data_IF_239440848180
#
_entry.id   IF_239440848180
#
_cell.length_a   1.000
_cell.length_b   1.000
_cell.length_c   1.000
_cell.angle_alpha   90.00
_cell.angle_beta   90.00
_cell.angle_gamma   90.00
#
_symmetry.space_group_name_H-M   'P 1'
#
loop_
_entity.id
_entity.type
_entity.pdbx_description
1 polymer ?
#
# COMPACT_ATOMS: atom_id res chain seq x y z
N UNK A 1 7.40 0.62 -15.06
CA UNK A 1 7.44 0.76 -13.64
C UNK A 1 8.84 1.58 -12.72
N UNK A 2 8.61 2.28 -12.60
CA UNK A 2 9.47 3.27 -11.28
C UNK A 2 9.94 2.27 -10.45
N UNK A 3 11.40 2.58 -10.14
CA UNK A 3 11.85 1.70 -9.03
C UNK A 3 11.55 2.87 -8.03
N UNK A 4 10.59 2.07 -6.48
CA UNK A 4 10.64 2.63 -5.58
C UNK A 4 12.18 3.50 -4.98
N UNK A 5 12.17 4.87 -4.54
CA UNK A 5 13.14 5.30 -3.60
C UNK A 5 14.02 4.46 -2.32
N UNK A 6 12.65 3.98 -1.74
CA UNK A 6 13.44 2.99 -0.45
C UNK A 6 13.61 1.87 -0.87
N UNK A 7 13.39 1.31 -2.34
CA UNK A 7 13.66 -0.52 -2.58
C UNK A 7 15.59 -0.31 -3.19
N UNK A 8 16.18 -0.58 -1.77
CA UNK A 8 17.46 -1.56 -1.94
C UNK A 8 17.64 -2.75 -3.03
N UNK A 9 18.00 -2.80 -3.86
CA UNK A 9 18.50 -3.61 -4.77
C UNK A 9 19.04 -5.34 -4.27
N UNK A 10 20.40 -4.84 -3.74
CA UNK A 10 20.60 -6.12 -2.96
C UNK A 10 20.70 -6.30 -1.76
N UNK A 11 19.14 -6.46 -1.00
CA UNK A 11 18.77 -7.00 0.35
C UNK A 11 18.46 -8.32 -0.03
N UNK A 12 18.92 -8.94 0.62
CA UNK A 12 18.02 -10.65 0.82
C UNK A 12 16.89 -10.31 1.04
N UNK A 13 16.17 -11.05 0.23
CA UNK A 13 14.31 -11.50 0.77
C UNK A 13 14.29 -13.00 0.94
N UNK A 14 13.27 -13.54 2.25
CA UNK A 14 13.20 -14.72 2.00
C UNK A 14 11.96 -14.91 0.87
N UNK A 15 12.01 -16.23 0.31
CA UNK A 15 10.76 -16.60 -0.36
C UNK A 15 10.32 -17.62 0.06
N UNK A 16 10.29 -18.28 0.83
CA UNK A 16 10.01 -19.60 1.39
C UNK A 16 10.92 -20.16 2.78
N UNK A 17 10.82 -20.90 3.49
CA UNK A 17 11.51 -21.35 4.49
C UNK A 17 13.00 -21.77 4.60
N UNK A 18 13.08 -22.06 3.22
CA UNK A 18 14.29 -22.82 2.78
C UNK A 18 14.99 -21.83 1.24
N UNK A 19 14.06 -21.30 0.96
CA UNK A 19 14.62 -20.23 -0.21
C UNK A 19 14.61 -18.92 0.28
N UNK A 20 16.26 -18.31 -0.20
CA UNK A 20 16.43 -16.56 0.05
C UNK A 20 16.73 -16.21 -0.82
N UNK A 21 16.17 -15.39 -1.98
CA UNK A 21 16.77 -14.68 -2.88
C UNK A 21 16.89 -13.26 -2.51
N UNK A 22 16.68 -11.96 -3.79
CA UNK A 22 17.43 -10.77 -4.19
C UNK A 22 16.14 -9.70 -4.35
N UNK A 23 16.17 -8.67 -3.62
CA UNK A 23 14.86 -7.35 -3.77
C UNK A 23 15.37 -7.57 -5.48
N UNK A 24 16.32 -7.46 -5.98
CA UNK A 24 16.12 -7.44 -7.25
C UNK A 24 15.92 -8.16 -8.75
N UNK A 25 15.98 -9.31 -7.77
CA UNK A 25 15.03 -10.87 -8.85
C UNK A 25 13.56 -10.40 -8.68
N UNK A 26 13.50 -10.11 -7.31
CA UNK A 26 11.56 -10.07 -7.15
C UNK A 26 11.24 -8.78 -8.04
N UNK A 27 11.99 -7.58 -7.86
CA UNK A 27 11.28 -6.36 -8.43
C UNK A 27 11.69 -6.75 -10.06
N UNK A 28 12.42 -7.35 -10.55
CA UNK A 28 12.30 -7.96 -12.32
C UNK A 28 11.21 -8.50 -12.37
N UNK A 29 11.01 -9.29 -12.05
CA UNK A 29 9.76 -10.36 -11.68
C UNK A 29 8.45 -9.42 -12.11
N UNK A 30 7.99 -8.76 -11.00
CA UNK A 30 7.26 -7.69 -10.84
C UNK A 30 7.22 -6.63 -12.09
N UNK A 31 8.00 -6.15 -12.11
CA UNK A 31 8.17 -5.55 -13.99
C UNK A 31 7.92 -5.97 -15.14
N UNK A 32 8.66 -7.25 -15.23
CA UNK A 32 7.72 -8.35 -16.23
C UNK A 32 6.56 -8.69 -16.24
N UNK A 33 5.91 -8.86 -15.07
CA UNK A 33 4.61 -9.35 -14.63
C UNK A 33 3.78 -7.83 -14.90
N UNK A 34 3.88 -6.42 -14.94
CA UNK A 34 3.32 -5.22 -15.40
C UNK A 34 3.58 -4.78 -16.88
N UNK A 35 4.49 -5.55 -17.53
CA UNK A 35 4.68 -5.58 -18.83
C UNK A 35 4.27 -6.30 -19.19
N UNK A 36 3.49 -7.47 -19.27
CA UNK A 36 3.31 -8.87 -19.92
C UNK A 36 3.80 -9.30 -19.96
N UNK A 37 5.62 -10.06 -19.61
CA UNK A 37 6.41 -10.21 -20.77
C UNK A 37 6.64 -11.75 -19.96
N UNK A 38 5.55 -12.36 -20.49
CA UNK A 38 5.83 -13.94 -20.04
C UNK A 38 6.97 -14.93 -19.81
N UNK A 39 7.71 -14.66 -21.29
CA UNK A 39 8.92 -15.19 -21.38
C UNK A 39 9.70 -15.01 -20.01
N UNK A 40 9.89 -13.45 -20.29
CA UNK A 40 10.37 -12.83 -18.60
C UNK A 40 10.30 -13.94 -17.16
N UNK A 41 8.79 -13.80 -17.10
CA UNK A 41 8.26 -14.64 -15.72
C UNK A 41 8.48 -15.97 -15.96
N UNK A 42 8.77 -16.62 -17.32
CA UNK A 42 8.96 -18.29 -17.07
C UNK A 42 10.63 -18.44 -17.25
N UNK A 43 11.88 -17.63 -17.40
CA UNK A 43 12.79 -17.47 -17.07
C UNK A 43 13.10 -17.64 -15.70
N UNK A 44 12.71 -16.49 -15.00
CA UNK A 44 12.47 -16.06 -13.79
C UNK A 44 11.79 -17.29 -12.66
N UNK A 45 11.07 -18.44 -13.39
CA UNK A 45 10.48 -19.33 -12.56
C UNK A 45 11.68 -20.43 -12.75
N UNK A 46 12.04 -20.48 -13.84
CA UNK A 46 13.32 -21.84 -14.07
C UNK A 46 14.32 -21.49 -13.60
N UNK A 47 14.63 -20.19 -13.21
CA UNK A 47 15.58 -19.94 -12.21
C UNK A 47 15.91 -20.47 -10.32
N UNK A 48 14.24 -20.08 -10.18
CA UNK A 48 13.34 -20.11 -8.77
C UNK A 48 12.44 -19.65 -9.24
N UNK A 49 11.46 -20.81 -8.67
CA UNK A 49 10.53 -21.18 -8.84
C UNK A 49 9.29 -20.35 -7.50
N UNK A 50 9.88 -20.42 -6.37
CA UNK A 50 9.34 -18.95 -5.78
C UNK A 50 9.31 -17.51 -5.88
N UNK A 51 9.73 -17.47 -7.02
CA UNK A 51 9.69 -15.66 -7.55
C UNK A 51 8.43 -15.57 -8.01
N UNK A 52 7.63 -16.71 -8.43
CA UNK A 52 6.30 -16.99 -8.82
C UNK A 52 4.86 -16.37 -7.76
N UNK A 53 5.73 -16.23 -6.54
CA UNK A 53 4.91 -16.42 -5.08
C UNK A 53 5.39 -15.06 -4.52
N UNK A 54 6.71 -14.38 -5.14
CA UNK A 54 7.80 -13.83 -4.45
C UNK A 54 6.68 -12.08 -4.60
N UNK A 55 7.08 -10.80 -3.57
CA UNK A 55 5.99 -10.21 -3.08
C UNK A 55 7.36 -8.83 -2.56
N UNK A 56 6.97 -7.66 -3.48
CA UNK A 56 7.22 -6.37 -2.88
C UNK A 56 6.45 -5.46 -2.08
N UNK A 57 6.45 -5.03 -0.93
CA UNK A 57 5.45 -4.61 0.04
C UNK A 57 3.69 -4.97 -0.63
N UNK A 58 3.67 -6.57 0.09
CA UNK A 58 2.59 -7.70 -0.28
C UNK A 58 2.14 -7.32 -1.95
N UNK A 59 2.71 -6.86 -3.23
CA UNK A 59 2.12 -7.09 -4.11
C UNK A 59 3.27 -8.21 -5.06
N UNK A 60 1.95 -9.27 -5.35
CA UNK A 60 2.50 -10.46 -6.28
C UNK A 60 2.92 -10.00 -7.92
N UNK A 61 3.31 -11.07 -8.48
CA UNK A 61 3.13 -10.80 -9.88
C UNK A 61 1.98 -11.08 -10.59
N UNK A 62 1.37 -11.71 -10.01
CA UNK A 62 -0.58 -11.74 -10.68
C UNK A 62 -1.12 -10.65 -10.13
N UNK A 63 -0.77 -10.09 -9.39
CA UNK A 63 -1.33 -8.60 -9.56
C UNK A 63 -1.13 -7.56 -10.49
N UNK A 64 -0.18 -7.18 -11.01
CA UNK A 64 0.18 -6.53 -11.80
C UNK A 64 -0.34 -7.05 -13.10
N UNK A 65 -0.13 -8.49 -13.59
CA UNK A 65 -0.51 -9.28 -14.42
C UNK A 65 -2.19 -9.18 -14.44
N UNK A 66 -3.03 -9.21 -13.77
CA UNK A 66 -4.33 -8.78 -13.95
C UNK A 66 -4.47 -7.18 -13.74
N UNK A 67 -4.17 -6.32 -13.53
CA UNK A 67 -4.03 -5.36 -13.15
C UNK A 67 -3.68 -4.29 -14.90
N UNK A 68 -2.86 -4.77 -15.47
CA UNK A 68 -2.42 -4.30 -16.65
C UNK A 68 -3.50 -5.33 -18.38
N UNK A 69 -3.72 -6.10 -17.24
CA UNK A 69 -4.96 -6.80 -18.28
C UNK A 69 -3.87 -8.45 -19.27
N UNK A 70 -3.07 -8.76 -18.44
CA UNK A 70 -2.35 -9.50 -19.30
C UNK A 70 -2.96 -11.28 -19.59
N UNK A 71 -3.85 -11.51 -19.74
CA UNK A 71 -4.53 -12.40 -19.60
C UNK A 71 -3.77 -14.08 -19.76
N UNK A 72 -2.75 -14.33 -20.65
CA UNK A 72 -1.90 -15.38 -20.76
C UNK A 72 -1.13 -15.56 -20.17
N UNK A 73 -0.47 -14.34 -19.23
CA UNK A 73 0.40 -14.16 -18.25
C UNK A 73 -0.70 -14.55 -16.71
N UNK A 74 -1.81 -14.10 -16.70
CA UNK A 74 -2.45 -14.26 -15.50
C UNK A 74 -2.95 -15.95 -15.76
N UNK A 75 -3.38 -16.43 -16.78
CA UNK A 75 -3.70 -18.23 -16.53
C UNK A 75 -2.15 -18.71 -16.57
N UNK A 76 -1.07 -18.68 -17.05
CA UNK A 76 -0.12 -18.79 -16.82
C UNK A 76 0.61 -18.85 -15.15
N UNK A 77 0.45 -18.09 -14.66
CA UNK A 77 0.48 -17.82 -13.08
C UNK A 77 -0.57 -17.96 -12.33
N UNK A 78 -2.04 -18.62 -12.58
CA UNK A 78 -2.61 -19.15 -12.00
C UNK A 78 -2.62 -21.30 -12.16
N UNK A 79 -1.88 -21.21 -13.41
CA UNK A 79 -1.39 -22.43 -13.62
C UNK A 79 0.10 -23.00 -12.74
N UNK A 80 0.21 -22.69 -12.37
CA UNK A 80 1.51 -22.05 -11.37
C UNK A 80 1.36 -22.73 -9.87
N UNK A 81 -0.14 -21.92 -9.72
CA UNK A 81 -0.80 -21.86 -8.59
C UNK A 81 -0.16 -20.47 -8.06
N UNK A 82 0.12 -19.90 -8.08
CA UNK A 82 0.79 -18.44 -7.95
C UNK A 82 -0.13 -17.11 -7.31
N UNK A 83 -1.56 -17.67 -6.72
CA UNK A 83 -2.25 -16.78 -6.30
C UNK A 83 -2.44 -17.34 -4.88
N UNK A 84 -2.83 -16.43 -3.64
CA UNK A 84 -3.55 -16.56 -2.79
C UNK A 84 -5.05 -16.03 -3.10
N UNK A 85 -6.12 -17.23 -3.10
CA UNK A 85 -7.44 -16.21 -3.42
C UNK A 85 -7.95 -15.21 -2.67
N UNK A 86 -6.85 -15.66 -0.64
CA UNK A 86 -7.33 -14.66 0.03
C UNK A 86 -6.76 -12.84 -0.41
N UNK A 87 -5.88 -12.76 -1.10
CA UNK A 87 -4.70 -11.95 -1.46
C UNK A 87 -5.93 -10.65 -1.40
N UNK A 88 -5.82 -10.20 -0.64
CA UNK A 88 -6.24 -8.37 -1.06
C UNK A 88 -5.20 -7.11 -1.54
N UNK A 89 -5.56 -6.26 -2.30
CA UNK A 89 -5.01 -5.38 -2.92
C UNK A 89 -5.54 -4.11 -1.91
N UNK A 90 -3.95 -3.99 -1.12
CA UNK A 90 -3.53 -3.05 -0.07
C UNK A 90 -3.64 -1.55 -0.41
N UNK A 91 -4.12 -0.43 0.14
CA UNK A 91 -4.54 -0.71 1.33
C UNK A 91 -6.34 -0.91 1.57
N UNK A 92 -7.03 -0.81 -0.18
CA UNK A 92 -8.01 -1.01 -0.25
C UNK A 92 -8.80 -2.03 -0.14
N UNK A 93 -8.17 -3.22 0.52
CA UNK A 93 -8.99 -4.38 0.43
C UNK A 93 -9.93 -4.89 -0.62
N UNK A 94 -9.78 -4.74 -1.55
CA UNK A 94 -10.03 -5.83 -2.55
C UNK A 94 -9.80 -6.69 -3.35
N UNK A 95 -10.55 -7.69 -4.12
CA UNK A 95 -9.94 -8.59 -4.52
C UNK A 95 -9.24 -8.20 -6.11
N UNK A 96 -8.57 -9.25 -7.10
CA UNK A 96 -8.11 -9.09 -8.10
C UNK A 96 -9.34 -8.95 -8.72
N UNK A 97 -10.13 -9.96 -8.84
CA UNK A 97 -11.03 -9.90 -9.39
C UNK A 97 -12.12 -8.36 -9.51
N UNK A 98 -12.27 -7.91 -8.43
CA UNK A 98 -13.27 -6.48 -8.31
C UNK A 98 -11.84 -5.68 -9.55
N UNK A 99 -10.77 -5.72 -9.16
CA UNK A 99 -9.98 -4.98 -10.23
C UNK A 99 -10.42 -5.45 -11.58
N UNK A 100 -10.24 -6.57 -12.04
CA UNK A 100 -10.06 -7.03 -13.54
C UNK A 100 -11.71 -6.63 -13.97
N UNK A 101 -12.66 -6.67 -13.12
CA UNK A 101 -13.88 -6.19 -13.23
C UNK A 101 -14.24 -4.77 -13.85
N UNK A 102 -13.56 -3.70 -12.50
CA UNK A 102 -13.39 -2.44 -12.41
C UNK A 102 -13.10 -1.77 -14.04
N UNK A 103 -12.11 -2.87 -14.56
CA UNK A 103 -10.97 -2.00 -15.44
C UNK A 103 -11.53 -2.98 -16.87
N UNK A 104 -12.88 -3.45 -17.14
CA UNK A 104 -13.49 -4.19 -18.37
C UNK A 104 -12.72 -5.58 -18.57
N UNK A 105 -11.99 -6.22 -18.10
CA UNK A 105 -10.95 -7.73 -17.73
C UNK A 105 -11.81 -8.78 -17.90
N UNK A 106 -13.13 -8.78 -18.80
CA UNK A 106 -13.88 -9.76 -18.14
C UNK A 106 -13.75 -11.41 -18.43
N UNK A 107 -12.89 -11.60 -18.69
CA UNK A 107 -12.14 -12.93 -19.43
C UNK A 107 -10.90 -13.09 -18.20
N UNK A 108 -10.57 -11.79 -17.69
CA UNK A 108 -9.35 -12.57 -16.57
C UNK A 108 -10.78 -12.51 -14.88
N UNK A 109 -11.86 -11.80 -15.10
CA UNK A 109 -12.26 -12.11 -13.84
C UNK A 109 -12.83 -13.56 -13.75
N UNK A 110 -13.74 -14.23 -15.34
CA UNK A 110 -13.86 -15.47 -15.12
C UNK A 110 -12.75 -16.21 -14.79
N UNK A 111 -12.07 -16.36 -15.04
CA UNK A 111 -10.82 -16.97 -15.43
C UNK A 111 -10.31 -17.13 -13.86
N UNK A 112 -10.58 -15.86 -12.65
CA UNK A 112 -10.20 -15.90 -11.25
C UNK A 112 -11.05 -16.71 -10.72
N UNK A 113 -12.33 -16.54 -11.14
CA UNK A 113 -13.39 -16.77 -10.64
C UNK A 113 -13.67 -18.13 -10.92
N UNK A 114 -12.68 -19.13 -12.15
CA UNK A 114 -13.00 -20.43 -12.24
C UNK A 114 -11.50 -20.95 -11.18
N UNK A 115 -10.50 -20.37 -10.85
CA UNK A 115 -9.49 -20.52 -9.98
C UNK A 115 -9.67 -20.83 -8.67
N UNK A 116 -10.85 -19.90 -8.40
CA UNK A 116 -11.17 -20.09 -6.95
C UNK A 116 -12.27 -21.12 -6.70
N UNK A 117 -12.82 -21.22 -7.77
CA UNK A 117 -13.80 -21.93 -7.15
C UNK A 117 -13.35 -23.80 -7.15
N UNK A 118 -12.09 -23.78 -7.83
CA UNK A 118 -11.62 -24.92 -7.72
C UNK A 118 -9.73 -25.16 -6.87
N UNK A 119 -10.66 -25.85 -5.93
CA UNK A 119 -9.53 -26.13 -4.86
C UNK A 119 -7.93 -26.80 -5.54
N UNK A 120 -8.26 -27.42 -6.07
CA UNK A 120 -6.85 -28.45 -6.83
C UNK A 120 -5.96 -27.94 -7.61
N UNK A 121 -6.47 -26.80 -8.04
CA UNK A 121 -5.36 -25.54 -8.45
C UNK A 121 -4.52 -24.40 -7.46
N UNK A 122 -5.09 -24.78 -6.33
CA UNK A 122 -4.68 -23.65 -5.34
C UNK A 122 -3.40 -24.32 -4.56
N UNK A 123 -2.38 -23.95 -5.14
CA UNK A 123 -0.97 -24.33 -4.67
C UNK A 123 0.11 -23.13 -3.72
N UNK A 124 -0.69 -22.28 -3.61
CA UNK A 124 -0.17 -20.92 -2.92
C UNK A 124 0.54 -21.59 -1.50
N UNK A 125 1.92 -21.11 -1.53
CA UNK A 125 2.22 -21.49 0.03
C UNK A 125 2.64 -21.12 0.88
N UNK A 126 1.98 -19.55 0.86
CA UNK A 126 2.37 -18.52 2.48
C UNK A 126 3.25 -17.66 1.91
N UNK A 127 3.38 -16.87 3.22
CA UNK A 127 4.11 -15.49 2.75
C UNK A 127 5.44 -15.01 2.33
N UNK A 128 5.26 -14.96 0.99
CA UNK A 128 6.70 -14.70 0.39
C UNK A 128 7.17 -13.29 0.42
N UNK A 129 8.14 -13.05 0.14
CA UNK A 129 9.12 -11.35 0.13
C UNK A 129 9.58 -10.94 1.38
N UNK A 130 9.32 -11.29 2.28
CA UNK A 130 10.07 -10.63 3.41
C UNK A 130 11.27 -10.62 3.79
N UNK A 131 11.60 -9.17 3.75
CA UNK A 131 13.18 -8.93 3.71
C UNK A 131 13.58 -8.74 5.25
N UNK A 132 14.89 -9.60 5.02
CA UNK A 132 15.75 -9.88 6.33
C UNK A 132 16.97 -9.00 6.78
N UNK A 133 16.36 -8.40 7.93
CA UNK A 133 17.40 -7.32 8.82
C UNK A 133 18.35 -8.31 9.88
N UNK A 134 19.72 -8.12 9.43
CA UNK A 134 20.27 -9.05 10.96
C UNK A 134 19.72 -8.03 11.90
N UNK A 135 19.29 -8.65 13.31
CA UNK A 135 19.37 -7.74 14.53
C UNK A 135 19.96 -8.61 15.82
N UNK A 136 20.76 -7.83 16.52
CA UNK A 136 21.31 -8.21 17.98
C UNK A 136 19.68 -8.56 18.83
N UNK A 137 20.13 -9.06 19.76
CA UNK A 137 19.60 -9.45 20.84
C UNK A 137 18.57 -8.13 21.68
N UNK A 138 19.57 -7.16 22.00
CA UNK A 138 18.95 -6.12 22.26
C UNK A 138 18.66 -4.94 21.32
N UNK A 139 18.49 -5.11 19.87
CA UNK A 139 18.49 -4.38 18.95
C UNK A 139 16.34 -5.11 18.67
N UNK A 140 16.37 -6.06 18.69
CA UNK A 140 14.78 -7.31 19.19
C UNK A 140 14.50 -6.72 20.61
N UNK A 141 14.84 -6.45 21.67
CA UNK A 141 14.63 -6.02 22.71
C UNK A 141 13.88 -4.72 22.64
N UNK A 142 14.71 -4.00 22.20
CA UNK A 142 14.33 -2.70 22.05
C UNK A 142 12.52 -2.42 21.62
N UNK A 143 13.08 -3.08 19.81
CA UNK A 143 11.76 -2.94 19.01
C UNK A 143 10.83 -3.29 19.53
N UNK A 144 10.85 -4.62 20.83
CA UNK A 144 9.78 -5.56 21.72
C UNK A 144 9.58 -4.21 22.66
N UNK A 145 10.61 -3.42 23.03
CA UNK A 145 9.93 -2.67 24.06
C UNK A 145 9.32 -1.12 23.66
N UNK A 146 9.70 -1.09 22.39
CA UNK A 146 8.65 0.13 22.10
C UNK A 146 7.03 -0.67 21.68
N UNK A 147 7.17 -1.64 20.94
CA UNK A 147 5.92 -2.21 20.66
C UNK A 147 5.16 -2.27 22.03
N UNK A 148 5.65 -2.73 23.71
CA UNK A 148 4.73 -3.06 24.06
C UNK A 148 4.74 -1.46 25.60
N UNK A 149 5.19 -0.44 24.98
CA UNK A 149 5.10 1.22 25.19
C UNK A 149 6.21 1.39 27.06
N UNK A 150 7.13 0.35 26.85
CA UNK A 150 8.15 0.19 27.77
C UNK A 150 8.60 1.41 27.72
N UNK A 151 8.13 2.53 28.22
CA UNK A 151 8.86 3.67 27.88
C UNK A 151 10.27 4.32 28.94
N UNK A 152 10.52 3.77 30.10
CA UNK A 152 11.61 3.53 31.10
C UNK A 152 12.89 2.78 30.44
N UNK A 153 12.48 1.28 29.74
CA UNK A 153 13.26 0.62 28.67
C UNK A 153 13.68 0.78 27.72
N UNK A 154 12.84 1.70 26.98
CA UNK A 154 12.92 2.24 25.23
C UNK A 154 14.31 3.31 25.80
N UNK A 155 14.10 4.37 27.07
CA UNK A 155 14.84 5.71 26.81
C UNK A 155 16.26 4.91 27.79
N UNK A 156 15.97 3.73 28.76
CA UNK A 156 17.37 3.01 29.24
C UNK A 156 18.56 2.54 27.80
N UNK A 157 17.63 1.80 26.80
CA UNK A 157 18.20 1.72 25.92
C UNK A 157 19.12 2.84 25.30
N UNK A 158 18.12 3.74 24.83
CA UNK A 158 18.31 4.61 23.98
C UNK A 158 19.67 5.94 24.28
N UNK A 159 20.12 6.17 25.67
CA UNK A 159 20.60 6.44 26.47
C UNK A 159 22.35 6.02 25.96
N UNK A 160 22.40 4.77 25.72
CA UNK A 160 23.15 3.73 26.13
C UNK A 160 23.67 3.76 24.15
N UNK A 161 22.34 3.69 23.36
CA UNK A 161 23.09 2.97 22.22
C UNK A 161 21.75 4.13 20.95
N UNK A 162 21.81 5.17 21.32
CA UNK A 162 21.21 6.31 20.35
C UNK A 162 20.60 5.93 19.02
N UNK A 163 21.39 5.51 18.34
CA UNK A 163 21.93 5.13 16.66
C UNK A 163 20.60 3.78 16.19
N UNK A 164 19.77 3.20 17.76
CA UNK A 164 18.91 2.69 17.73
C UNK A 164 17.60 3.10 17.01
N UNK A 165 17.25 4.72 17.73
CA UNK A 165 16.11 5.49 17.11
C UNK A 165 16.25 5.54 15.80
N UNK A 166 17.61 6.14 15.59
CA UNK A 166 17.71 5.90 13.47
C UNK A 166 17.82 5.33 12.63
N UNK A 167 17.19 3.67 12.83
CA UNK A 167 17.43 2.63 12.48
C UNK A 167 16.11 2.65 11.73
N UNK A 168 15.98 2.98 10.54
CA UNK A 168 14.26 2.44 9.68
C UNK A 168 14.11 1.12 9.47
N UNK A 169 14.60 0.74 9.55
CA UNK A 169 14.22 -1.18 9.59
C UNK A 169 13.67 -1.95 10.15
N UNK A 170 13.80 -1.19 12.08
CA UNK A 170 12.20 -1.91 12.68
C UNK A 170 11.22 -1.54 11.79
N UNK A 171 10.62 -2.59 12.69
CA UNK A 171 8.93 -3.05 12.30
C UNK A 171 9.00 -3.61 10.61
N UNK A 172 9.65 -4.48 10.25
CA UNK A 172 9.95 -4.88 8.52
C UNK A 172 10.31 -3.65 7.91
N UNK A 173 11.19 -2.78 8.30
CA UNK A 173 10.83 -1.68 7.40
C UNK A 173 10.42 -0.10 7.45
N UNK A 174 9.31 -0.14 8.81
CA UNK A 174 8.42 0.56 8.33
C UNK A 174 9.02 2.09 9.44
N UNK A 175 10.03 1.54 10.12
CA UNK A 175 10.27 2.34 11.04
C UNK A 175 9.76 2.60 12.58
N UNK A 176 10.65 2.90 13.42
CA UNK A 176 10.42 2.66 14.64
C UNK A 176 9.48 3.86 15.46
N UNK A 177 9.02 4.72 14.65
CA UNK A 177 7.83 5.17 15.36
C UNK A 177 6.73 4.64 15.10
N UNK A 178 5.90 3.53 14.14
CA UNK A 178 5.07 3.12 14.05
C UNK A 178 3.88 2.50 15.12
N UNK A 179 4.55 1.54 16.01
CA UNK A 179 3.55 1.17 17.28
C UNK A 179 3.42 2.44 18.22
N UNK A 180 4.16 3.28 18.18
CA UNK A 180 4.31 4.91 19.30
C UNK A 180 2.69 5.28 18.52
N UNK A 181 2.83 6.01 17.15
CA UNK A 181 1.83 6.35 16.32
C UNK A 181 0.78 5.78 16.32
N UNK A 182 0.54 4.32 16.11
CA UNK A 182 -0.82 3.10 16.41
C UNK A 182 -1.56 3.37 17.65
N UNK A 183 -0.57 3.11 18.65
CA UNK A 183 -0.68 3.44 19.53
C UNK A 183 -1.04 4.26 20.38
N UNK A 184 -1.11 5.60 19.75
CA UNK A 184 -1.59 7.43 20.02
C UNK A 184 -0.37 7.68 21.31
N UNK A 185 0.92 7.34 21.12
CA UNK A 185 1.74 7.65 22.42
C UNK A 185 2.84 8.32 21.70
N UNK A 186 2.40 9.98 22.26
CA UNK A 186 2.68 10.96 21.86
C UNK A 186 3.70 11.17 22.49
N UNK A 187 4.10 10.31 24.11
CA UNK A 187 5.32 10.65 25.08
C UNK A 187 6.35 9.36 24.27
N UNK A 188 5.90 8.29 23.85
CA UNK A 188 7.41 7.59 22.98
C UNK A 188 7.28 8.22 21.66
N UNK A 189 7.09 8.98 21.11
CA UNK A 189 7.02 9.23 19.72
C UNK A 189 8.37 10.59 20.13
N UNK A 190 7.94 11.29 21.13
CA UNK A 190 8.69 12.57 21.33
C UNK A 190 10.59 11.97 21.69
N UNK A 191 9.92 11.04 22.64
CA UNK A 191 11.41 10.04 22.96
C UNK A 191 11.92 9.87 21.87
N UNK A 192 11.73 8.97 20.64
CA UNK A 192 12.05 8.53 19.66
C UNK A 192 12.33 9.54 18.99
N UNK A 193 12.17 10.65 18.59
CA UNK A 193 12.17 11.52 17.78
C UNK A 193 13.37 12.75 18.64
N UNK A 194 13.84 12.45 20.04
CA UNK A 194 14.42 13.54 20.62
C UNK A 194 16.03 12.57 20.22
N UNK A 195 15.89 11.19 20.22
CA UNK A 195 17.39 10.69 19.95
C UNK A 195 17.35 10.49 18.50
N UNK A 196 16.66 10.79 17.56
CA UNK A 196 16.75 11.12 15.24
C UNK A 196 16.16 10.34 15.00
N UNK A 197 15.22 9.70 15.90
CA UNK A 197 14.39 8.78 14.83
C UNK A 197 13.41 9.92 13.35
N UNK A 198 13.36 9.25 12.52
CA UNK A 198 13.30 10.12 11.49
C UNK A 198 10.94 9.78 11.22
N UNK A 199 10.37 11.28 10.96
CA UNK A 199 8.79 10.98 10.44
C UNK A 199 9.19 9.98 9.03
N UNK A 200 7.96 9.41 8.97
CA UNK A 200 7.89 8.64 7.45
C UNK A 200 8.05 9.89 6.17
N UNK A 201 8.68 8.96 5.32
CA UNK A 201 9.23 9.63 4.39
C UNK A 201 8.60 9.23 3.01
N UNK A 202 8.03 7.92 2.88
CA UNK A 202 7.24 7.28 2.14
C UNK A 202 6.56 6.36 2.77
N UNK A 203 5.01 6.65 1.96
CA UNK A 203 4.22 5.25 2.31
C UNK A 203 4.52 3.80 1.91
N UNK A 204 4.81 2.99 2.85
CA UNK A 204 4.46 1.28 2.55
C UNK A 204 2.97 1.21 3.07
N UNK A 205 3.16 -0.58 3.29
CA UNK A 205 1.89 -1.19 3.59
C UNK A 205 1.27 -0.80 4.79
N UNK A 206 2.14 -0.39 5.92
CA UNK A 206 1.68 -0.19 7.60
C UNK A 206 1.77 1.55 7.38
N UNK A 207 2.51 2.06 6.95
CA UNK A 207 2.50 3.38 6.92
C UNK A 207 1.34 3.96 7.57
N UNK A 208 0.19 3.76 7.36
CA UNK A 208 -1.33 4.23 7.04
C UNK A 208 -2.12 3.90 8.42
N UNK A 209 -1.13 3.44 9.19
CA UNK A 209 -1.18 3.14 11.10
C UNK A 209 -0.65 4.72 11.25
N UNK A 210 0.37 5.54 10.73
CA UNK A 210 0.40 6.59 11.32
C UNK A 210 -0.59 7.17 11.62
N UNK A 211 -1.43 7.64 10.37
CA UNK A 211 -2.79 7.92 10.06
C UNK A 211 -4.12 7.00 10.87
N UNK A 212 -3.87 6.45 12.07
CA UNK A 212 -4.91 5.74 12.48
C UNK A 212 -5.61 6.68 13.55
N UNK A 213 -4.97 7.37 14.12
CA UNK A 213 -5.13 8.18 15.29
C UNK A 213 -4.94 9.69 14.99
N UNK A 214 -6.11 10.33 15.41
CA UNK A 214 -6.11 11.81 14.76
C UNK A 214 -5.04 12.29 15.55
N UNK A 215 -5.00 12.42 16.81
CA UNK A 215 -3.44 13.00 17.58
C UNK A 215 -2.29 12.26 17.10
N UNK A 216 -2.26 11.11 16.97
CA UNK A 216 -0.66 10.58 16.17
C UNK A 216 -0.75 11.53 14.85
N UNK A 217 -1.58 11.81 14.38
CA UNK A 217 -1.68 12.08 12.72
C UNK A 217 -1.18 13.70 13.19
N UNK A 218 -2.12 14.38 13.64
CA UNK A 218 -1.52 15.86 13.99
C UNK A 218 -0.10 15.77 15.02
N UNK A 219 0.21 15.06 15.43
CA UNK A 219 1.74 15.39 15.95
C UNK A 219 2.53 15.26 14.78
N UNK A 220 2.48 14.41 14.50
CA UNK A 220 3.43 14.18 13.16
C UNK A 220 3.64 15.00 12.06
N UNK A 221 2.07 15.95 11.60
CA UNK A 221 2.29 16.49 10.57
C UNK A 221 2.64 17.99 11.60
N UNK A 222 2.76 18.27 12.72
CA UNK A 222 3.57 19.27 13.47
C UNK A 222 4.76 18.86 13.37
N UNK A 223 5.55 17.89 13.32
CA UNK A 223 6.94 17.41 13.13
C UNK A 223 8.02 17.11 12.14
N UNK A 224 6.72 18.06 11.12
CA UNK A 224 7.37 18.24 9.93
C UNK A 224 7.01 16.60 8.42
N UNK A 225 5.73 15.93 9.00
CA UNK A 225 5.78 15.03 7.87
C UNK A 225 4.96 15.81 6.57
N UNK A 226 5.63 14.98 5.41
CA UNK A 226 5.20 15.74 4.02
C UNK A 226 3.47 14.71 4.17
N UNK A 227 3.07 15.85 4.07
CA UNK A 227 1.26 15.26 4.02
C UNK A 227 0.89 14.80 2.57
N UNK A 228 2.38 15.25 1.43
CA UNK A 228 2.30 14.17 0.50
C UNK A 228 2.78 13.11 -0.08
N UNK A 229 3.42 12.55 1.25
CA UNK A 229 3.87 11.26 1.19
C UNK A 229 3.06 10.42 0.32
N UNK A 230 3.21 9.39 -0.14
CA UNK A 230 2.92 8.52 -1.11
C UNK A 230 3.48 6.82 -1.40
N UNK A 231 3.12 5.88 -1.80
CA UNK A 231 3.04 4.46 -1.92
C UNK A 231 3.91 4.25 -3.48
N UNK A 232 4.95 3.51 -3.62
CA UNK A 232 5.22 2.99 -5.03
C UNK A 232 4.06 2.77 -5.62
N UNK A 233 2.98 2.53 -5.55
CA UNK A 233 1.82 2.79 -6.72
C UNK A 233 1.03 4.25 -6.49
N UNK A 234 1.67 5.49 -6.09
CA UNK A 234 0.96 6.80 -6.33
C UNK A 234 -0.22 6.86 -5.25
N UNK A 235 -0.41 5.74 -4.37
CA UNK A 235 -1.39 6.19 -3.34
C UNK A 235 -1.21 6.76 -1.86
N UNK A 236 -1.64 8.54 -1.61
CA UNK A 236 -1.75 8.83 -1.03
C UNK A 236 -2.55 8.64 0.43
N UNK A 237 -1.55 9.55 1.62
CA UNK A 237 -3.08 9.34 2.69
C UNK A 237 -4.20 10.39 2.33
N UNK A 238 -3.89 10.89 1.46
CA UNK A 238 -5.36 11.56 1.28
C UNK A 238 -6.36 10.53 0.32
N UNK A 239 -6.36 9.58 -0.35
CA UNK A 239 -6.78 8.56 -1.04
C UNK A 239 -7.57 7.32 -0.17
N UNK A 240 -6.27 7.24 1.20
CA UNK A 240 -7.22 6.49 2.21
C UNK A 240 -8.07 7.10 2.86
N UNK A 241 -7.78 8.20 3.54
CA UNK A 241 -8.70 9.01 4.07
C UNK A 241 -10.39 8.91 3.44
N UNK A 242 -10.06 9.66 1.98
CA UNK A 242 -11.35 9.44 1.07
C UNK A 242 -11.95 8.41 1.00
N UNK A 243 -10.81 7.41 0.51
CA UNK A 243 -12.04 5.64 0.60
C UNK A 243 -12.80 5.54 2.00
N UNK A 244 -12.37 5.80 3.47
CA UNK A 244 -12.59 5.47 4.40
C UNK A 244 -13.80 7.15 4.86
N UNK A 245 -14.01 7.84 4.23
CA UNK A 245 -14.63 9.15 4.95
C UNK A 245 -14.70 9.90 5.72
N UNK A 246 -13.03 9.56 6.28
CA UNK A 246 -11.96 10.33 7.51
C UNK A 246 -11.79 11.82 7.28
N UNK A 247 -12.88 12.74 7.01
CA UNK A 247 -13.24 14.07 6.47
C UNK A 247 -12.14 14.71 7.73
N UNK A 248 -12.06 14.61 9.13
CA UNK A 248 -11.24 15.11 10.16
C UNK A 248 -9.79 15.21 9.59
N UNK A 249 -9.50 13.70 9.45
CA UNK A 249 -8.28 13.63 8.56
C UNK A 249 -7.68 14.08 7.25
N UNK A 250 -8.75 14.23 6.46
CA UNK A 250 -8.61 14.79 5.17
C UNK A 250 -8.12 16.31 5.63
N UNK A 251 -9.27 16.74 6.36
CA UNK A 251 -9.16 18.54 6.95
C UNK A 251 -7.47 18.52 7.36
N UNK A 252 -6.47 17.69 8.17
CA UNK A 252 -6.04 17.61 8.85
C UNK A 252 -5.05 17.45 8.01
N UNK A 253 -4.65 16.82 6.56
CA UNK A 253 -3.43 17.08 5.53
C UNK A 253 -3.80 17.89 4.64
N UNK A 254 -5.10 18.64 4.20
CA UNK A 254 -5.27 20.04 3.66
C UNK A 254 -4.90 21.05 4.32
N UNK A 255 -4.63 20.91 5.20
CA UNK A 255 -4.04 22.18 5.84
C UNK A 255 -2.56 22.22 6.21
N UNK A 256 -2.06 21.04 6.14
CA UNK A 256 -0.48 20.77 5.81
C UNK A 256 0.02 20.82 4.12
N UNK A 257 -1.28 21.31 3.95
CA UNK A 257 -0.82 21.29 1.93
C UNK A 257 -0.68 19.80 1.07
N UNK A 258 -1.59 19.22 1.54
CA UNK A 258 -1.62 17.68 0.76
C UNK A 258 -1.94 18.15 -0.58
N UNK A 259 -1.93 17.78 -1.93
CA UNK A 259 -2.52 18.04 -3.03
C UNK A 259 -3.93 17.42 -2.78
N UNK A 260 -4.49 18.14 -3.34
CA UNK A 260 -5.51 17.42 -3.32
C UNK A 260 -6.70 16.67 -4.96
N UNK A 261 -5.81 16.43 -5.62
CA UNK A 261 -5.83 15.79 -6.97
C UNK A 261 -4.94 14.83 -7.69
N UNK A 262 -3.90 14.48 -6.16
CA UNK A 262 -2.90 13.23 -7.27
C UNK A 262 -3.97 11.83 -7.73
N UNK A 263 -3.10 11.36 -8.65
CA UNK A 263 -3.84 10.34 -9.27
C UNK A 263 -2.62 8.94 -8.89
N UNK A 264 -3.60 7.83 -8.34
CA UNK A 264 -3.43 6.64 -7.72
C UNK A 264 -3.37 5.74 -9.26
N UNK A 265 -1.95 4.97 -8.95
CA UNK A 265 -1.78 3.77 -10.06
C UNK A 265 -3.00 2.66 -10.17
N UNK A 266 -3.68 2.23 -8.83
CA UNK A 266 -4.33 1.24 -8.69
C UNK A 266 -5.75 1.50 -9.57
N UNK A 267 -6.56 2.54 -9.23
CA UNK A 267 -7.51 2.84 -9.42
C UNK A 267 -7.33 4.15 -10.84
N UNK A 268 -6.50 4.51 -11.17
CA UNK A 268 -6.47 6.03 -11.69
C UNK A 268 -7.29 7.00 -11.17
N UNK A 269 -7.30 7.02 -10.10
CA UNK A 269 -8.74 8.01 -9.42
C UNK A 269 -7.66 9.02 -8.53
N UNK A 270 -8.20 10.44 -8.64
CA UNK A 270 -8.14 10.59 -7.37
C UNK A 270 -8.73 10.68 -6.06
N UNK A 271 -7.99 11.63 -5.21
CA UNK A 271 -9.02 11.17 -3.91
C UNK A 271 -10.62 11.39 -3.96
N UNK A 272 -11.10 12.12 -4.69
CA UNK A 272 -12.73 12.44 -5.25
C UNK A 272 -13.01 11.38 -5.73
N UNK A 273 -12.45 10.95 -6.67
CA UNK A 273 -12.67 9.42 -7.20
C UNK A 273 -12.71 8.22 -6.21
N UNK A 274 -11.87 8.23 -5.15
CA UNK A 274 -12.12 7.05 -4.21
C UNK A 274 -12.89 7.35 -3.18
N UNK A 275 -13.40 8.38 -3.20
CA UNK A 275 -14.36 9.35 -1.95
C UNK A 275 -15.86 8.82 -2.84
N UNK A 276 -16.27 8.70 -4.51
CA UNK A 276 -16.98 8.88 -5.35
C UNK A 276 -17.05 7.15 -5.19
N UNK A 277 -16.15 6.06 -5.03
CA UNK A 277 -16.15 4.61 -5.38
C UNK A 277 -16.83 4.22 -4.09
N UNK A 278 -16.06 4.51 -2.68
CA UNK A 278 -16.71 3.83 -1.84
C UNK A 278 -18.49 4.69 -1.04
N UNK A 279 -18.74 5.79 -1.61
CA UNK A 279 -20.16 6.37 -1.48
C UNK A 279 -19.73 7.05 -0.15
N UNK A 280 -18.79 7.98 -0.17
CA UNK A 280 -18.48 8.66 0.67
C UNK A 280 -19.26 10.23 0.86
N UNK A 281 -20.21 10.06 0.89
CA UNK A 281 -21.01 11.65 0.46
C UNK A 281 -20.37 12.78 1.04
N UNK A 282 -20.52 12.46 2.07
CA UNK A 282 -19.94 14.12 3.18
C UNK A 282 -18.23 14.24 2.55
N UNK A 283 -17.58 12.97 2.25
CA UNK A 283 -16.13 13.64 1.60
C UNK A 283 -16.44 13.83 0.74
N UNK A 284 -17.43 13.11 -0.48
CA UNK A 284 -16.94 14.15 -1.83
C UNK A 284 -17.80 15.57 -1.57
N UNK A 285 -18.40 16.02 -1.10
CA UNK A 285 -19.29 17.05 -0.50
C UNK A 285 -17.57 17.95 0.10
N UNK A 286 -16.84 17.57 1.01
CA UNK A 286 -16.14 18.53 2.01
C UNK A 286 -14.95 18.45 0.40
N UNK A 287 -14.64 17.53 -0.46
CA UNK A 287 -13.10 17.98 -1.59
C UNK A 287 -13.61 18.57 -2.59
N UNK A 288 -15.02 18.64 -2.72
CA UNK A 288 -15.44 19.76 -3.80
C UNK A 288 -15.34 20.98 -3.12
N UNK A 289 -15.69 20.87 -1.76
CA UNK A 289 -15.77 22.77 -1.26
C UNK A 289 -14.54 23.41 -1.08
N UNK A 290 -13.25 21.98 -1.43
CA UNK A 290 -11.84 22.72 -0.93
C UNK A 290 -11.25 22.65 -2.30
N UNK A 291 -11.99 22.78 -3.26
CA UNK A 291 -11.81 23.11 -4.84
C UNK A 291 -11.16 21.56 -5.70
N UNK A 292 -11.47 20.18 -5.56
CA UNK A 292 -10.76 19.06 -5.53
C UNK A 292 -11.54 19.17 -7.26
N UNK A 293 -10.85 18.53 -8.32
CA UNK A 293 -11.33 18.83 -9.74
C UNK A 293 -12.37 17.44 -10.06
N UNK A 294 -13.60 17.59 -10.39
CA UNK A 294 -14.96 16.89 -10.58
C UNK A 294 -14.78 16.13 -11.57
N UNK A 295 -13.40 16.52 -12.85
CA UNK A 295 -13.14 15.75 -13.86
C UNK A 295 -11.63 15.08 -13.86
N UNK A 296 -11.82 15.19 -12.87
CA UNK A 296 -10.22 14.68 -12.94
C UNK A 296 -9.33 13.43 -12.63
N UNK A 297 -8.91 12.32 -13.15
CA UNK A 297 -8.78 11.14 -13.45
C UNK A 297 -7.64 10.51 -14.58
N UNK A 298 -7.13 9.51 -13.70
CA UNK A 298 -6.10 9.07 -14.57
C UNK A 298 -6.57 7.65 -16.31
N UNK A 299 -7.81 7.83 -15.91
CA UNK A 299 -8.77 7.17 -17.27
C UNK A 299 -10.27 7.77 -17.23
N UNK A 300 -10.46 7.68 -18.38
CA UNK A 300 -12.20 7.89 -18.42
C UNK A 300 -13.01 6.89 -17.82
N UNK A 301 -12.25 5.91 -17.36
CA UNK A 301 -13.71 4.97 -16.74
C UNK A 301 -13.58 5.37 -15.22
N UNK A 302 -12.14 6.37 -14.71
CA UNK A 302 -12.11 6.17 -13.25
C UNK A 302 -12.04 7.96 -12.60
N UNK A 303 -12.97 8.32 -13.59
CA UNK A 303 -13.51 9.72 -13.01
C UNK A 303 -14.46 9.64 -11.74
N UNK A 304 -14.46 10.72 -10.93
CA UNK A 304 -15.48 10.34 -9.78
C UNK A 304 -16.88 9.99 -10.16
N UNK A 305 -17.39 10.87 -11.03
CA UNK A 305 -18.55 10.38 -12.02
C UNK A 305 -18.84 9.09 -12.22
N UNK A 306 -17.73 8.78 -13.18
CA UNK A 306 -17.61 7.45 -13.71
C UNK A 306 -18.17 6.73 -12.42
N UNK A 307 -17.54 6.59 -11.50
CA UNK A 307 -17.54 5.52 -10.25
C UNK A 307 -18.43 5.76 -9.18
N UNK A 308 -19.33 6.67 -9.58
CA UNK A 308 -21.08 7.01 -8.63
C UNK A 308 -21.79 6.14 -9.47
N UNK A 309 -21.30 6.46 -10.71
CA UNK A 309 -22.31 5.55 -11.31
C UNK A 309 -22.28 3.89 -11.62
N UNK A 310 -21.03 3.26 -11.84
CA UNK A 310 -20.49 2.36 -11.52
C UNK A 310 -20.74 1.33 -10.36
N UNK A 311 -20.64 2.27 -9.07
CA UNK A 311 -21.42 1.73 -7.99
C UNK A 311 -22.70 2.15 -7.30
N UNK A 312 -23.46 2.59 -8.27
CA UNK A 312 -25.11 2.79 -7.87
C UNK A 312 -25.00 3.92 -7.57
N UNK A 313 -23.94 4.80 -6.56
CA UNK A 313 -23.84 6.14 -5.56
C UNK A 313 -25.17 7.53 -6.12
N UNK A 314 -26.11 7.13 -6.29
CA UNK A 314 -27.21 8.18 -7.10
C UNK A 314 -27.10 9.51 -6.25
N UNK A 315 -26.72 9.81 -4.61
CA UNK A 315 -27.09 10.66 -4.48
C UNK A 315 -25.43 11.34 -4.83
N UNK A 316 -24.04 10.91 -4.86
CA UNK A 316 -23.13 11.35 -5.30
C UNK A 316 -23.00 11.48 -6.65
N UNK A 317 -23.62 10.80 -7.74
CA UNK A 317 -24.04 11.35 -8.96
C UNK A 317 -24.74 12.46 -9.04
N UNK A 318 -25.69 12.87 -8.50
CA UNK A 318 -26.51 14.04 -8.71
C UNK A 318 -25.43 15.31 -7.64
N UNK A 319 -24.37 15.08 -6.96
CA UNK A 319 -23.69 16.19 -6.35
C UNK A 319 -22.73 16.45 -7.33
N UNK A 320 -21.90 15.43 -8.22
CA UNK A 320 -21.15 15.80 -8.91
C UNK A 320 -21.83 16.73 -10.28
N UNK A 321 -22.96 16.09 -10.61
CA UNK A 321 -23.75 16.43 -11.91
C UNK A 321 -23.96 18.24 -11.82
N UNK A 322 -24.15 18.55 -10.37
CA UNK A 322 -24.11 20.03 -10.49
C UNK A 322 -22.91 20.68 -10.25
N UNK A 323 -21.67 20.28 -9.84
CA UNK A 323 -20.46 21.08 -10.73
C UNK A 323 -19.66 20.21 -11.66
N UNK A 324 -20.29 20.23 -12.72
CA UNK A 324 -19.73 19.50 -14.34
C UNK A 324 -20.06 20.65 -14.80
N UNK A 325 -19.41 21.36 -14.43
CA UNK A 325 -19.81 23.36 -15.41
C UNK A 325 -18.44 23.13 -16.41
#
# INVERSE_FOLDING_TARGET
>A
MVQPIELKLDLPMKLSNAVVSTTAKVWNILVASKRGDLEAVKRSSDECHELLYAQYNYTPPIHFAVREGHYDLVKYLLEQGAHDPKYKIYPFQESLQTIANDRGYNDIESLLNQYAANSSLQKYKGDNGEIHYNRSELQLEFEHAVDKNGYNKVEAILKEYPEFAKDETYFWGEGILLFAAKGNNQKMMELLLSYGAKVPSVLKWAQFYYFERYESAAYLMEKGMNPNVMSWQHVTLLHDMAQKGETQKAELLLKYGADINPVDEEYQSTPLGMAARWGQTEMVEYLISKGADTKKSGAPWSTPLAWARKKGHGQIEKILLKHFK
#
